data_IF_584281648855
#
_entry.id   IF_584281648855
#
_cell.length_a   1.000
_cell.length_b   1.000
_cell.length_c   1.000
_cell.angle_alpha   90.00
_cell.angle_beta   90.00
_cell.angle_gamma   90.00
#
_symmetry.space_group_name_H-M   'P 1'
#
loop_
_entity.id
_entity.type
_entity.pdbx_description
1 polymer ?
#
# COMPACT_ATOMS: atom_id res chain seq x y z
N UNK A 1 -3.98 14.10 20.23
CA UNK A 1 -4.36 12.59 19.14
C UNK A 1 -4.58 13.17 17.49
N UNK A 2 -4.18 12.19 17.34
CA UNK A 2 -3.71 12.17 15.35
C UNK A 2 -4.90 11.39 15.49
N UNK A 3 -6.01 11.37 14.99
CA UNK A 3 -6.83 11.20 13.90
C UNK A 3 -6.72 11.10 12.56
N UNK A 4 -6.01 10.30 11.83
CA UNK A 4 -5.45 10.52 10.20
C UNK A 4 -7.49 10.67 9.66
N UNK A 5 -7.17 11.27 8.52
CA UNK A 5 -8.35 11.04 7.75
C UNK A 5 -9.12 9.81 7.57
N UNK A 6 -10.54 10.11 7.78
CA UNK A 6 -11.24 8.49 7.72
C UNK A 6 -10.62 8.12 6.17
N UNK A 7 -10.64 7.03 5.88
CA UNK A 7 -10.93 6.41 4.88
C UNK A 7 -9.91 4.78 4.93
N UNK A 8 -10.88 4.35 4.01
CA UNK A 8 -10.90 2.95 3.88
C UNK A 8 -9.86 2.63 2.67
N UNK A 9 -9.26 0.82 2.65
CA UNK A 9 -7.99 0.87 2.26
C UNK A 9 -8.45 -0.65 1.86
N UNK A 10 -8.56 -1.05 0.07
CA UNK A 10 -9.18 -2.33 0.21
C UNK A 10 -7.63 -2.58 -0.95
N UNK A 11 -7.10 -4.16 -1.02
CA UNK A 11 -6.21 -4.97 -1.75
C UNK A 11 -6.70 -5.76 -2.49
N UNK A 12 -6.87 -5.88 -4.18
CA UNK A 12 -7.66 -6.50 -5.36
C UNK A 12 -6.29 -7.22 -5.53
N UNK A 13 -7.15 -8.53 -6.09
CA UNK A 13 -5.69 -8.81 -7.07
C UNK A 13 -6.45 -8.51 -8.46
N UNK A 14 -5.70 -8.18 -9.37
CA UNK A 14 -5.71 -7.77 -11.22
C UNK A 14 -4.93 -8.50 -11.97
N UNK A 15 -5.24 -7.77 -13.44
CA UNK A 15 -4.67 -8.04 -14.62
C UNK A 15 -4.53 -6.34 -14.85
N UNK A 16 -3.26 -6.68 -15.85
CA UNK A 16 -3.02 -5.70 -16.80
C UNK A 16 -3.84 -5.89 -18.37
N UNK A 17 -4.08 -5.03 -19.02
CA UNK A 17 -4.75 -5.71 -20.40
C UNK A 17 -4.75 -7.03 -20.99
N UNK A 18 -2.69 -8.02 -20.44
CA UNK A 18 -2.69 -9.05 -20.69
C UNK A 18 -3.09 -9.35 -19.64
N UNK A 19 -3.78 -10.69 -19.41
CA UNK A 19 -4.63 -11.41 -18.12
C UNK A 19 -3.68 -11.99 -17.77
N UNK A 20 -2.77 -12.76 -18.02
CA UNK A 20 -1.16 -13.66 -17.62
C UNK A 20 -0.84 -12.18 -17.07
N UNK A 21 -0.64 -11.20 -17.18
CA UNK A 21 0.26 -10.22 -16.06
C UNK A 21 -0.61 -9.87 -14.96
N UNK A 22 0.00 -10.54 -14.33
CA UNK A 22 -0.93 -10.53 -12.78
C UNK A 22 -0.33 -9.34 -11.71
N UNK A 23 -1.42 -8.23 -10.89
CA UNK A 23 -0.67 -7.64 -10.58
C UNK A 23 -1.61 -7.32 -9.29
N UNK A 24 -1.23 -6.61 -8.21
CA UNK A 24 -2.12 -5.89 -6.89
C UNK A 24 -2.36 -4.73 -7.40
N UNK A 25 -3.82 -4.24 -7.23
CA UNK A 25 -4.65 -3.11 -7.14
C UNK A 25 -4.50 -2.56 -5.42
N UNK A 26 -4.09 -1.95 -5.05
CA UNK A 26 -4.38 -0.52 -3.50
C UNK A 26 -5.44 0.39 -3.80
N UNK A 27 -6.43 0.78 -3.39
CA UNK A 27 -7.09 1.49 -3.36
C UNK A 27 -7.41 2.19 -2.00
N UNK A 28 -7.24 3.42 -2.11
CA UNK A 28 -7.53 4.20 -0.97
C UNK A 28 -8.53 4.88 -1.37
N UNK A 29 -9.61 5.24 -0.29
CA UNK A 29 -10.88 5.39 -0.33
C UNK A 29 -11.35 6.42 0.82
N UNK A 30 -11.79 7.69 -0.04
CA UNK A 30 -12.06 8.68 1.19
C UNK A 30 -13.57 8.53 1.84
N UNK A 31 -14.10 8.31 3.13
CA UNK A 31 -14.98 7.73 4.04
C UNK A 31 -15.42 8.92 4.59
N UNK A 32 -16.84 8.58 5.51
CA UNK A 32 -17.23 10.17 5.84
C UNK A 32 -16.83 9.73 7.68
N UNK A 33 -17.07 10.97 8.18
CA UNK A 33 -16.23 11.24 9.22
C UNK A 33 -17.86 9.68 10.14
N UNK A 34 -17.00 9.25 10.98
CA UNK A 34 -17.56 8.29 11.62
C UNK A 34 -18.93 8.88 12.17
N UNK A 35 -20.23 8.83 12.11
CA UNK A 35 -21.48 9.32 12.77
C UNK A 35 -22.02 10.08 11.82
N UNK A 36 -21.46 10.28 10.84
CA UNK A 36 -22.28 10.94 9.40
C UNK A 36 -22.65 10.49 8.38
N UNK A 37 -22.73 9.12 8.35
CA UNK A 37 -22.75 8.00 7.36
C UNK A 37 -23.97 8.17 6.51
N UNK A 38 -24.69 8.72 7.49
CA UNK A 38 -26.35 8.62 7.03
C UNK A 38 -26.49 10.33 6.69
N UNK A 39 -26.08 11.31 6.60
CA UNK A 39 -25.62 12.57 6.37
C UNK A 39 -26.45 12.78 5.26
N UNK A 40 -26.96 14.14 4.81
CA UNK A 40 -27.09 14.34 3.23
C UNK A 40 -26.05 14.90 2.68
N UNK A 41 -25.67 14.82 1.27
CA UNK A 41 -24.39 14.66 0.69
C UNK A 41 -23.73 16.22 0.70
N UNK A 42 -24.35 17.23 1.23
CA UNK A 42 -23.77 18.15 0.94
C UNK A 42 -22.89 18.91 2.36
N UNK A 43 -23.76 17.96 3.74
CA UNK A 43 -23.00 17.86 5.07
C UNK A 43 -21.88 16.56 5.00
N UNK A 44 -21.89 15.60 3.93
CA UNK A 44 -20.82 14.95 3.35
C UNK A 44 -19.57 15.76 2.33
N UNK A 45 -20.16 16.73 1.62
CA UNK A 45 -19.36 17.41 0.59
C UNK A 45 -18.27 18.47 1.64
N UNK A 46 -19.01 18.51 3.04
CA UNK A 46 -17.97 19.50 3.88
C UNK A 46 -16.69 19.04 4.49
N UNK A 47 -16.61 17.48 4.21
CA UNK A 47 -15.85 16.85 4.95
C UNK A 47 -14.49 16.13 4.27
N UNK A 48 -14.80 16.60 2.77
CA UNK A 48 -13.12 16.54 1.65
C UNK A 48 -11.88 17.01 2.55
N UNK A 49 -10.92 16.03 2.47
CA UNK A 49 -10.27 16.24 3.18
C UNK A 49 -8.74 16.86 1.71
N UNK A 50 -7.82 17.92 1.71
CA UNK A 50 -6.86 17.73 1.11
C UNK A 50 -6.34 16.81 0.46
N UNK A 51 -5.88 16.38 -0.95
CA UNK A 51 -5.25 15.67 -1.01
C UNK A 51 -3.96 15.63 -0.16
N UNK A 52 -3.79 14.39 0.42
CA UNK A 52 -2.53 14.36 1.25
C UNK A 52 -1.18 13.41 0.11
N UNK A 53 -0.30 13.65 0.44
CA UNK A 53 0.81 12.91 -0.28
C UNK A 53 0.57 11.41 -0.12
N UNK A 54 0.74 10.34 -1.01
CA UNK A 54 0.60 9.18 -0.90
C UNK A 54 2.00 8.65 -0.23
N UNK A 55 2.15 8.48 0.84
CA UNK A 55 3.78 7.71 1.19
C UNK A 55 4.46 6.25 0.45
N UNK A 56 3.13 5.61 0.18
CA UNK A 56 3.16 4.41 -0.53
C UNK A 56 3.97 4.25 -1.97
N UNK A 57 3.47 5.86 -2.62
CA UNK A 57 3.09 6.07 -4.04
C UNK A 57 4.92 6.59 -4.14
N UNK A 58 5.72 7.40 -2.97
CA UNK A 58 6.71 8.00 -3.10
C UNK A 58 7.76 7.10 -2.25
N UNK A 59 7.51 5.90 -1.69
CA UNK A 59 8.33 5.00 -1.11
C UNK A 59 8.71 4.17 -2.60
N UNK A 60 7.67 3.94 -3.35
CA UNK A 60 7.39 3.17 -4.77
C UNK A 60 8.65 3.86 -5.70
N UNK A 61 8.66 5.17 -5.68
CA UNK A 61 9.62 5.55 -6.45
C UNK A 61 11.21 5.61 -6.45
N UNK A 62 11.00 6.38 -4.87
CA UNK A 62 12.41 5.85 -3.99
C UNK A 62 12.84 4.83 -4.79
N UNK A 63 12.62 3.85 -4.82
CA UNK A 63 13.12 2.45 -4.34
C UNK A 63 13.56 1.53 -5.71
N UNK A 64 12.13 1.80 -6.61
CA UNK A 64 12.73 1.66 -7.92
C UNK A 64 13.71 2.80 -8.70
N UNK A 65 13.88 4.17 -8.33
CA UNK A 65 15.00 4.94 -8.58
C UNK A 65 16.20 4.39 -8.34
N UNK A 66 16.09 3.44 -7.35
CA UNK A 66 17.21 3.34 -6.75
C UNK A 66 17.65 1.69 -7.24
N UNK A 67 16.59 1.22 -8.25
CA UNK A 67 17.11 -0.48 -8.57
C UNK A 67 16.93 -1.35 -7.91
N UNK A 68 16.04 -1.28 -6.17
CA UNK A 68 16.02 -1.84 -5.57
C UNK A 68 15.26 -3.18 -5.73
N UNK A 69 15.74 -4.42 -6.33
CA UNK A 69 15.09 -5.60 -6.96
C UNK A 69 14.51 -6.69 -4.91
N UNK A 70 14.46 -5.72 -4.04
CA UNK A 70 14.18 -6.61 -3.28
C UNK A 70 12.49 -5.96 -3.01
N UNK A 71 11.98 -5.13 -3.94
CA UNK A 71 10.39 -4.20 -3.92
C UNK A 71 9.64 -4.75 -5.01
N UNK A 72 8.61 -4.81 -5.26
CA UNK A 72 8.10 -5.64 -6.68
C UNK A 72 7.93 -4.22 -7.46
N UNK A 73 7.46 -4.50 -8.69
CA UNK A 73 7.93 -3.26 -10.06
C UNK A 73 6.27 -2.78 -9.92
N UNK A 74 6.48 -1.44 -9.76
CA UNK A 74 5.34 -0.43 -9.82
C UNK A 74 4.93 -0.01 -11.39
N UNK A 75 3.76 -0.51 -11.16
CA UNK A 75 2.83 -0.32 -12.45
C UNK A 75 2.06 1.20 -13.11
N UNK A 76 1.44 1.85 -12.28
CA UNK A 76 0.87 2.84 -11.73
C UNK A 76 0.50 3.09 -10.83
N UNK A 77 0.28 4.50 -10.75
CA UNK A 77 -0.68 4.92 -10.04
C UNK A 77 -2.10 6.39 -10.53
N UNK A 78 -3.36 6.53 -9.96
CA UNK A 78 -4.07 6.95 -10.50
C UNK A 78 -4.73 7.56 -9.27
N UNK A 79 -5.23 9.08 -9.73
CA UNK A 79 -5.87 9.80 -8.50
C UNK A 79 -7.02 10.56 -8.72
N UNK A 80 -8.10 10.35 -8.38
CA UNK A 80 -9.32 10.51 -8.75
C UNK A 80 -9.97 10.99 -8.05
N UNK A 81 -10.82 12.11 -8.22
CA UNK A 81 -12.22 12.94 -7.44
C UNK A 81 -13.27 11.93 -6.81
N UNK A 82 -13.80 12.16 -6.20
CA UNK A 82 -15.09 11.33 -6.02
C UNK A 82 -16.50 12.00 -6.74
N UNK A 83 -17.33 11.57 -7.51
CA UNK A 83 -18.50 12.00 -7.50
C UNK A 83 -19.84 12.58 -7.25
N UNK A 84 -20.19 13.24 -7.10
CA UNK A 84 -21.51 14.06 -6.79
C UNK A 84 -22.44 12.75 -6.16
N UNK A 85 -22.49 11.64 -5.62
CA UNK A 85 -23.02 10.72 -5.73
C UNK A 85 -22.30 9.40 -4.35
N UNK A 86 -21.18 10.17 -4.39
CA UNK A 86 -20.16 8.67 -3.58
C UNK A 86 -20.07 9.32 -2.47
N UNK A 87 -19.36 8.43 -1.69
CA UNK A 87 -19.52 8.68 0.15
C UNK A 87 -19.23 9.65 0.18
N UNK A 88 -17.92 10.58 -0.32
CA UNK A 88 -18.00 11.96 0.04
C UNK A 88 -17.72 12.72 -0.89
N UNK A 89 -18.53 13.17 -1.93
CA UNK A 89 -18.85 14.51 -2.77
C UNK A 89 -17.36 15.20 -2.98
N UNK A 90 -16.88 14.95 -4.02
CA UNK A 90 -15.48 15.47 -4.19
C UNK A 90 -14.06 15.13 -2.99
N UNK A 91 -14.39 14.69 -2.90
CA UNK A 91 -13.14 13.50 -1.73
C UNK A 91 -12.25 13.16 -2.74
N UNK A 92 -11.48 11.97 -2.27
CA UNK A 92 -10.14 11.69 -2.65
C UNK A 92 -10.62 9.85 -2.93
N UNK A 93 -10.23 9.45 -4.15
CA UNK A 93 -9.76 8.14 -4.67
C UNK A 93 -8.43 8.08 -5.10
N UNK A 94 -7.58 7.14 -4.22
CA UNK A 94 -6.30 6.93 -4.98
C UNK A 94 -6.21 5.43 -5.36
N UNK A 95 -5.62 4.66 -6.66
CA UNK A 95 -5.07 3.65 -7.17
C UNK A 95 -4.07 3.28 -6.99
N UNK A 96 -3.36 2.90 -6.57
CA UNK A 96 -1.75 1.78 -6.77
C UNK A 96 -1.57 0.51 -7.40
N UNK A 97 -0.85 0.26 -8.32
CA UNK A 97 -0.48 -0.89 -8.86
C UNK A 97 0.40 -1.30 -8.56
N UNK A 98 0.98 -3.10 -8.24
CA UNK A 98 1.94 -3.04 -8.16
C UNK A 98 2.15 -4.66 -8.44
N UNK A 99 3.28 -5.24 -9.02
CA UNK A 99 3.84 -6.59 -9.58
C UNK A 99 3.24 -7.89 -8.59
N UNK A 100 2.30 -8.73 -9.21
CA UNK A 100 2.23 -9.77 -8.25
C UNK A 100 3.60 -10.95 -8.67
N UNK A 101 4.66 -10.84 -7.40
CA UNK A 101 5.70 -11.75 -7.45
C UNK A 101 5.17 -13.17 -7.25
N UNK A 102 6.15 -14.00 -7.52
CA UNK A 102 5.89 -15.36 -7.21
C UNK A 102 6.38 -15.70 -5.88
N UNK A 103 4.83 -16.88 -5.43
CA UNK A 103 5.41 -17.26 -4.23
C UNK A 103 4.13 -16.91 -3.67
N UNK A 104 3.75 -17.41 -2.15
CA UNK A 104 2.48 -16.85 -0.71
C UNK A 104 2.56 -16.56 0.20
N UNK A 105 2.33 -15.30 0.69
CA UNK A 105 2.19 -14.91 1.32
C UNK A 105 3.52 -15.18 2.84
N UNK A 106 3.91 -15.24 3.47
CA UNK A 106 4.37 -15.69 4.44
C UNK A 106 3.15 -14.81 5.42
N UNK A 107 2.24 -15.66 6.12
CA UNK A 107 1.22 -15.76 7.03
C UNK A 107 2.20 -15.77 8.53
N UNK A 108 1.81 -15.15 9.05
CA UNK A 108 2.25 -15.40 10.72
C UNK A 108 2.04 -16.77 11.55
N UNK A 109 0.85 -17.17 11.16
CA UNK A 109 0.27 -18.95 11.08
C UNK A 109 1.36 -19.68 10.44
N UNK A 110 1.10 -19.49 8.79
CA UNK A 110 2.56 -20.61 8.45
C UNK A 110 3.99 -20.14 9.00
N UNK A 111 4.11 -19.01 8.67
CA UNK A 111 5.59 -18.93 9.24
C UNK A 111 6.15 -19.34 10.53
N UNK A 112 5.52 -19.60 11.88
CA UNK A 112 5.44 -20.37 12.70
C UNK A 112 5.68 -21.69 12.53
N UNK A 113 4.52 -21.75 11.81
CA UNK A 113 4.21 -23.33 11.42
C UNK A 113 5.71 -24.41 10.91
N UNK A 114 6.72 -23.15 10.25
CA UNK A 114 8.26 -23.68 9.45
C UNK A 114 8.79 -24.12 10.62
N UNK A 115 9.64 -25.40 10.22
CA UNK A 115 10.75 -25.44 11.06
C UNK A 115 11.70 -24.62 10.96
N UNK A 116 12.69 -24.22 12.17
CA UNK A 116 13.98 -23.67 13.11
C UNK A 116 15.03 -23.26 12.42
N UNK A 117 15.05 -23.83 11.42
CA UNK A 117 16.12 -24.08 10.48
C UNK A 117 15.86 -22.87 8.83
N UNK A 118 14.66 -23.24 8.58
CA UNK A 118 13.79 -22.78 7.64
C UNK A 118 12.99 -21.34 8.16
N UNK A 119 12.77 -21.07 9.06
CA UNK A 119 12.42 -19.79 9.46
C UNK A 119 13.63 -18.75 9.83
N UNK A 120 14.92 -19.35 10.15
CA UNK A 120 16.52 -18.63 9.70
C UNK A 120 16.56 -18.65 8.79
N UNK A 121 16.75 -19.16 7.72
CA UNK A 121 16.87 -18.60 6.36
C UNK A 121 16.15 -18.08 5.50
N UNK A 122 14.79 -18.33 6.39
CA UNK A 122 13.76 -16.72 5.68
C UNK A 122 14.14 -15.26 6.72
N UNK A 123 14.39 -15.40 7.70
CA UNK A 123 15.08 -14.20 8.51
C UNK A 123 16.55 -13.76 7.53
N UNK A 124 17.14 -14.62 7.41
CA UNK A 124 18.41 -14.41 6.99
C UNK A 124 17.93 -13.48 5.72
N UNK A 125 17.20 -13.91 4.98
CA UNK A 125 16.45 -13.32 3.06
C UNK A 125 16.38 -11.79 3.26
N UNK A 126 15.38 -12.26 4.63
CA UNK A 126 14.74 -11.10 5.01
C UNK A 126 15.46 -9.63 5.12
N UNK A 127 16.90 -10.19 6.27
CA UNK A 127 17.37 -9.07 6.37
C UNK A 127 18.64 -8.59 5.50
N UNK A 128 18.77 -9.61 4.57
CA UNK A 128 19.67 -8.77 3.45
C UNK A 128 18.88 -7.76 2.49
N UNK A 129 17.26 -7.93 1.74
CA UNK A 129 16.39 -7.16 1.71
C UNK A 129 16.34 -5.91 2.32
N UNK A 130 15.51 -6.11 3.77
CA UNK A 130 15.99 -4.99 4.59
C UNK A 130 16.90 -3.93 4.38
N UNK A 131 18.15 -4.62 4.79
CA UNK A 131 19.55 -3.83 4.40
C UNK A 131 19.57 -3.13 3.54
N UNK A 132 18.96 -3.33 2.21
CA UNK A 132 19.09 -3.00 0.82
C UNK A 132 18.30 -1.84 0.77
N UNK A 133 17.52 -2.11 1.43
CA UNK A 133 16.36 -0.92 1.50
C UNK A 133 16.54 0.48 2.07
N UNK A 134 17.44 0.36 3.39
CA UNK A 134 17.71 0.78 4.48
C UNK A 134 19.50 1.74 3.86
N UNK A 135 20.02 1.03 3.09
CA UNK A 135 21.68 1.32 3.22
C UNK A 135 21.89 2.71 2.41
N UNK A 136 20.51 3.36 1.88
CA UNK A 136 20.45 4.76 1.45
C UNK A 136 19.65 5.81 2.39
N UNK A 137 20.59 7.00 2.97
CA UNK A 137 20.66 8.04 3.83
C UNK A 137 19.28 8.98 3.59
N UNK A 138 18.33 8.88 2.31
CA UNK A 138 17.06 9.92 1.88
C UNK A 138 16.68 8.82 2.90
N UNK A 139 16.70 8.07 3.25
CA UNK A 139 14.92 7.06 3.69
C UNK A 139 15.06 7.29 5.39
N UNK A 140 16.05 8.30 5.70
CA UNK A 140 15.72 8.70 7.07
C UNK A 140 14.31 9.47 7.57
N UNK A 141 13.42 9.61 6.64
CA UNK A 141 12.20 9.92 6.93
C UNK A 141 10.83 8.91 7.04
N UNK A 142 10.68 8.62 7.95
CA UNK A 142 8.92 8.01 8.44
C UNK A 142 9.41 7.02 8.82
N UNK A 143 9.55 6.08 10.16
CA UNK A 143 9.50 5.04 10.16
C UNK A 143 8.26 3.74 10.39
N UNK A 144 7.20 4.32 9.86
CA UNK A 144 5.76 4.30 9.80
C UNK A 144 5.66 3.74 8.07
N UNK A 145 6.49 3.67 7.18
CA UNK A 145 6.07 3.35 5.90
C UNK A 145 6.31 1.64 6.01
N UNK A 146 6.85 1.00 6.70
CA UNK A 146 7.02 -0.69 6.54
C UNK A 146 5.92 -1.21 7.15
N UNK A 147 4.80 -0.76 7.62
CA UNK A 147 3.76 -1.42 7.80
C UNK A 147 2.44 -1.13 6.91
N UNK A 148 3.16 -0.73 6.07
CA UNK A 148 2.11 -0.22 4.70
C UNK A 148 2.25 -1.69 3.68
N UNK A 149 3.25 -2.38 3.70
CA UNK A 149 3.84 -3.24 2.83
C UNK A 149 2.79 -4.20 3.62
N UNK A 150 2.87 -4.47 4.66
CA UNK A 150 1.64 -5.65 5.32
C UNK A 150 1.87 -6.65 5.55
N UNK A 151 2.38 -7.22 4.55
CA UNK A 151 2.43 -8.73 3.99
C UNK A 151 3.81 -8.26 3.65
N UNK A 152 4.98 -8.69 3.71
CA UNK A 152 5.94 -8.54 3.27
C UNK A 152 6.13 -9.36 1.95
N UNK A 153 6.00 -9.02 0.57
CA UNK A 153 6.25 -9.49 -0.84
C UNK A 153 7.92 -9.35 -1.29
N UNK A 154 8.54 -9.27 -0.20
CA UNK A 154 9.79 -9.50 -0.51
C UNK A 154 9.96 -10.47 -1.84
N UNK A 155 10.38 -9.93 -2.82
CA UNK A 155 11.17 -10.95 -4.13
C UNK A 155 12.11 -11.51 -3.13
N UNK A 156 11.89 -12.88 -2.92
CA UNK A 156 13.17 -13.53 -2.02
C UNK A 156 13.16 -14.61 -3.50
#
# INVERSE_FOLDING_TARGET
MGVGSPMTVGKFLCHLEDPTQIAFMRIYYQIPITRTEDANLATLAQQIQPHEVCGELEAFRLLMSQGCSSVPRFLGYCEKTQGEHDLVPGGYVKYLVWEKVPGEPLTEEFFWSLDPLVREDIRAKFRVAFESVYANPRWQVDKTLIQLTGRCCVAV
#
